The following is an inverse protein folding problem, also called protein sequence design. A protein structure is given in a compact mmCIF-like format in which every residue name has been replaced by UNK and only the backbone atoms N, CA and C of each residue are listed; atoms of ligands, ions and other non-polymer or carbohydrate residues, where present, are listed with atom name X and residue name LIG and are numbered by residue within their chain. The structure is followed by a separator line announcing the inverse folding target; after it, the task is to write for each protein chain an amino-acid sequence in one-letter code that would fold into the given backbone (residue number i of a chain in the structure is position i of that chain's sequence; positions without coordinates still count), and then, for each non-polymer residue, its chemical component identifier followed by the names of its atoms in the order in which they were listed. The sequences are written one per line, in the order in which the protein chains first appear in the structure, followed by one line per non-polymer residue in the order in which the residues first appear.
data_IF_567117651300
#
_entry.id   IF_567117651300
#
_cell.length_a   1.000
_cell.length_b   1.000
_cell.length_c   1.000
_cell.angle_alpha   90.00
_cell.angle_beta   90.00
_cell.angle_gamma   90.00
#
_symmetry.space_group_name_H-M   'P 1'
#
loop_
_entity.id
_entity.type
_entity.pdbx_description
1 polymer ?
#
# COMPACT_ATOMS: atom_id res chain seq x y z
N UNK A 1 21.40 -2.33 -2.19
CA UNK A 1 20.07 -2.10 -1.77
C UNK A 1 19.30 -2.02 -2.50
N UNK A 2 18.22 -3.03 -2.46
CA UNK A 2 16.84 -2.72 -3.83
C UNK A 2 15.90 -3.22 -3.25
N UNK A 3 14.75 -2.39 -3.55
CA UNK A 3 13.76 -2.39 -2.97
C UNK A 3 12.50 -3.63 -3.75
N UNK A 4 11.06 -3.63 -3.27
CA UNK A 4 10.82 -5.04 -4.00
C UNK A 4 9.43 -3.58 -4.67
N UNK A 5 9.66 -4.51 -5.37
CA UNK A 5 8.28 -3.87 -6.58
C UNK A 5 8.65 -3.09 -7.55
N UNK A 6 7.71 -2.13 -8.33
CA UNK A 6 7.84 -1.16 -9.44
C UNK A 6 8.64 -0.56 -9.00
N UNK A 7 9.52 0.50 -9.41
CA UNK A 7 10.98 1.09 -9.33
C UNK A 7 11.06 1.74 -10.30
N UNK A 8 10.80 3.49 -9.81
CA UNK A 8 10.88 4.77 -11.15
C UNK A 8 12.48 4.19 -11.72
N UNK A 9 12.48 4.76 -12.55
CA UNK A 9 13.97 5.32 -13.59
C UNK A 9 15.23 5.66 -13.12
N UNK A 10 14.73 6.55 -11.46
CA UNK A 10 16.00 7.45 -10.98
C UNK A 10 16.51 5.96 -10.00
N UNK A 11 15.49 5.10 -9.29
CA UNK A 11 16.19 4.53 -8.58
C UNK A 11 17.29 3.48 -8.86
N UNK A 12 17.03 2.42 -9.96
CA UNK A 12 18.15 2.20 -10.91
C UNK A 12 19.70 2.59 -10.56
N UNK A 13 19.60 3.75 -10.94
CA UNK A 13 20.69 4.91 -11.26
C UNK A 13 21.12 4.87 -9.60
N UNK A 14 20.37 5.27 -8.85
CA UNK A 14 20.66 5.81 -7.62
C UNK A 14 21.39 4.00 -6.41
N UNK A 15 20.26 2.97 -6.98
CA UNK A 15 21.22 1.80 -6.28
C UNK A 15 22.35 1.46 -6.68
N UNK A 16 22.30 1.35 -8.01
CA UNK A 16 23.98 1.30 -8.77
C UNK A 16 24.68 1.81 -8.37
N UNK A 17 24.64 4.02 -8.03
CA UNK A 17 25.81 4.30 -7.59
C UNK A 17 25.94 4.27 -5.85
N UNK A 18 24.80 3.45 -4.68
CA UNK A 18 24.89 3.24 -3.75
C UNK A 18 25.79 1.91 -3.72
N UNK A 19 25.92 0.61 -4.50
CA UNK A 19 26.74 -0.12 -4.22
C UNK A 19 28.10 -0.11 -4.36
N UNK A 20 28.47 0.72 -5.15
CA UNK A 20 30.08 0.95 -5.02
C UNK A 20 30.92 1.55 -3.55
N UNK A 21 29.95 2.54 -2.94
CA UNK A 21 30.30 3.24 -2.00
C UNK A 21 30.89 2.45 -0.66
N UNK A 22 30.33 0.76 -0.60
CA UNK A 22 30.95 0.44 0.81
C UNK A 22 32.19 0.00 0.41
N UNK A 23 32.56 -0.26 -0.72
CA UNK A 23 33.90 -0.73 -1.18
C UNK A 23 35.09 0.18 -1.24
N UNK A 24 34.43 1.57 -1.90
CA UNK A 24 35.34 2.42 -1.27
C UNK A 24 35.63 3.12 0.39
N UNK A 25 34.42 2.62 1.02
CA UNK A 25 34.65 3.17 2.54
C UNK A 25 35.58 2.64 3.09
N UNK A 26 35.81 1.38 2.62
CA UNK A 26 36.55 0.33 3.09
C UNK A 26 38.16 0.46 3.03
N UNK A 27 38.44 0.97 1.40
CA UNK A 27 39.78 0.96 0.62
C UNK A 27 40.92 1.07 1.85
N UNK A 28 41.27 0.09 1.92
CA UNK A 28 42.59 -0.05 2.60
C UNK A 28 42.27 -0.34 4.01
N UNK A 29 40.88 -0.25 4.62
CA UNK A 29 41.03 -1.22 6.27
C UNK A 29 41.08 -2.63 5.59
N UNK A 30 41.20 -3.46 6.63
CA UNK A 30 41.82 -4.54 6.47
C UNK A 30 40.81 -4.75 7.50
N UNK A 31 40.01 -6.64 6.79
CA UNK A 31 39.03 -7.27 8.08
C UNK A 31 39.88 -7.70 9.51
N UNK A 32 38.68 -7.72 10.31
CA UNK A 32 39.07 -8.29 11.84
C UNK A 32 39.74 -9.92 11.97
N UNK A 33 38.85 -10.40 10.74
CA UNK A 33 38.42 -12.20 10.96
C UNK A 33 38.88 -12.61 9.64
N UNK A 34 38.30 -13.91 10.03
CA UNK A 34 38.39 -14.46 8.39
C UNK A 34 36.83 -14.49 7.61
N UNK A 35 36.39 -14.51 6.54
CA UNK A 35 34.97 -14.34 6.63
C UNK A 35 34.51 -15.41 6.61
N UNK A 36 32.86 -15.39 7.39
CA UNK A 36 31.99 -15.92 7.97
C UNK A 36 30.72 -16.73 6.89
N UNK A 37 30.79 -17.71 6.44
CA UNK A 37 30.44 -18.70 5.61
C UNK A 37 28.46 -19.04 6.72
N UNK A 38 27.22 -19.06 5.66
CA UNK A 38 26.28 -19.45 6.18
C UNK A 38 25.65 -20.20 5.04
N UNK A 39 24.81 -21.19 5.42
CA UNK A 39 24.55 -22.13 4.15
C UNK A 39 22.61 -21.44 3.54
N UNK A 40 21.96 -21.68 5.20
CA UNK A 40 20.79 -20.62 4.45
C UNK A 40 20.47 -20.16 6.00
N UNK A 41 19.85 -19.18 6.58
CA UNK A 41 19.77 -17.86 7.90
C UNK A 41 18.47 -17.78 7.77
N UNK A 42 17.17 -18.08 8.98
CA UNK A 42 16.34 -16.70 8.81
C UNK A 42 16.25 -15.83 9.79
N UNK A 43 17.20 -15.55 10.51
CA UNK A 43 17.56 -14.26 11.16
C UNK A 43 19.08 -14.25 11.11
N UNK A 44 19.66 -13.42 10.59
CA UNK A 44 21.18 -13.54 10.32
C UNK A 44 21.66 -12.56 11.70
N UNK A 45 20.56 -11.49 11.92
CA UNK A 45 21.15 -10.46 13.03
C UNK A 45 21.09 -11.06 14.05
N UNK A 46 20.70 -12.22 15.24
CA UNK A 46 20.72 -12.92 15.48
C UNK A 46 22.47 -13.44 16.12
N UNK A 47 22.68 -13.59 15.18
CA UNK A 47 24.24 -15.02 15.15
C UNK A 47 25.57 -13.77 14.55
N UNK A 48 25.45 -12.47 13.96
CA UNK A 48 26.52 -11.50 14.13
C UNK A 48 26.97 -10.59 15.18
N UNK A 49 27.97 -10.45 15.84
CA UNK A 49 28.62 -9.97 16.68
C UNK A 49 28.21 -8.55 16.82
N UNK A 50 27.67 -7.77 17.36
CA UNK A 50 27.15 -6.34 17.75
C UNK A 50 28.18 -5.11 17.51
N UNK A 51 29.34 -5.38 17.63
CA UNK A 51 30.28 -4.80 17.84
C UNK A 51 30.91 -4.88 16.39
N UNK A 52 30.88 -5.51 15.66
CA UNK A 52 31.38 -5.36 13.86
C UNK A 52 30.35 -5.01 13.03
N UNK A 53 30.64 -4.72 11.99
CA UNK A 53 30.18 -4.34 10.46
C UNK A 53 30.73 -5.73 9.50
N UNK A 54 29.66 -6.04 8.43
CA UNK A 54 30.03 -6.91 7.39
C UNK A 54 30.27 -6.37 5.69
N UNK A 55 30.64 -6.89 5.56
CA UNK A 55 30.56 -6.75 3.47
C UNK A 55 29.73 -8.68 3.29
N UNK A 56 28.34 -8.11 2.47
CA UNK A 56 28.43 -9.34 1.79
C UNK A 56 29.39 -9.51 0.45
N UNK A 57 29.87 -10.64 0.77
CA UNK A 57 30.89 -11.01 -0.22
C UNK A 57 30.21 -12.02 -1.42
N UNK A 58 29.43 -12.53 -0.88
CA UNK A 58 28.16 -13.02 -1.76
C UNK A 58 27.26 -13.42 -1.07
N UNK A 59 26.42 -14.40 -2.61
CA UNK A 59 24.79 -14.31 -1.95
C UNK A 59 23.65 -12.98 -1.61
N UNK A 60 22.54 -13.51 -1.10
CA UNK A 60 21.13 -12.83 -1.59
C UNK A 60 20.66 -12.44 0.22
N UNK A 61 20.50 -11.36 0.32
CA UNK A 61 19.81 -11.34 2.11
C UNK A 61 18.42 -10.53 1.79
N UNK A 62 17.65 -10.68 2.63
CA UNK A 62 16.26 -10.10 2.11
C UNK A 62 16.26 -9.20 3.68
N UNK A 63 15.69 -8.09 3.37
CA UNK A 63 15.23 -7.29 4.72
C UNK A 63 13.57 -7.48 5.40
N UNK A 64 13.54 -8.11 6.47
CA UNK A 64 11.75 -8.19 7.25
C UNK A 64 12.09 -6.95 8.30
N UNK A 65 10.36 -6.06 8.44
CA UNK A 65 10.24 -5.48 9.11
C UNK A 65 8.78 -6.49 9.28
N UNK A 66 8.21 -6.35 10.84
CA UNK A 66 7.13 -7.55 11.42
C UNK A 66 6.74 -8.13 9.84
N UNK A 67 7.60 -8.52 9.43
CA UNK A 67 6.99 -9.73 8.38
C UNK A 67 7.06 -9.32 7.02
N UNK A 68 7.09 -8.35 7.25
CA UNK A 68 7.06 -7.51 5.22
C UNK A 68 8.43 -7.64 4.84
N UNK A 69 8.62 -8.16 3.55
CA UNK A 69 9.57 -7.80 2.95
C UNK A 69 10.06 -6.65 2.47
N UNK A 70 10.62 -5.97 3.19
CA UNK A 70 10.98 -4.48 2.07
C UNK A 70 12.08 -4.47 1.31
N UNK A 71 13.34 -5.09 1.11
CA UNK A 71 14.27 -4.70 0.22
C UNK A 71 15.27 -6.38 0.57
N UNK A 72 16.16 -5.73 0.04
CA UNK A 72 17.27 -6.99 -0.44
C UNK A 72 18.38 -6.49 -0.36
N UNK A 73 19.64 -7.00 0.35
CA UNK A 73 21.01 -6.63 0.18
C UNK A 73 22.08 -7.67 -1.02
N UNK A 74 22.77 -7.25 -1.66
CA UNK A 74 23.49 -7.67 -2.39
C UNK A 74 24.81 -7.72 -2.08
N UNK A 75 26.13 -8.64 -2.85
CA UNK A 75 27.35 -8.16 -2.76
C UNK A 75 27.73 -6.98 -2.44
N UNK A 76 28.63 -6.52 -2.13
CA UNK A 76 29.46 -5.35 -1.43
C UNK A 76 28.63 -4.62 -0.69
N UNK A 77 27.00 -4.61 -0.13
CA UNK A 77 26.63 -4.00 0.38
C UNK A 77 26.60 -4.34 2.02
N UNK A 78 26.78 -3.51 3.12
CA UNK A 78 27.46 -3.18 4.29
C UNK A 78 26.18 -3.74 5.19
N UNK A 79 26.24 -4.64 6.35
CA UNK A 79 25.35 -5.24 7.01
C UNK A 79 25.85 -4.59 8.42
N UNK A 80 25.20 -4.58 9.42
CA UNK A 80 25.06 -4.56 10.84
C UNK A 80 25.27 -2.48 11.34
N UNK A 81 25.19 -2.08 10.41
CA UNK A 81 24.50 -0.09 10.13
C UNK A 81 23.60 0.03 11.25
N UNK A 82 22.53 -1.15 11.21
CA UNK A 82 21.55 -0.55 12.74
C UNK A 82 21.92 -1.21 13.84
N UNK A 83 22.93 -2.24 14.23
CA UNK A 83 22.96 -2.86 15.00
C UNK A 83 23.63 -1.65 16.30
N UNK A 84 23.04 -2.16 17.63
CA UNK A 84 23.65 -1.16 18.96
C UNK A 84 22.65 -0.03 18.74
N UNK A 85 21.88 0.29 18.22
CA UNK A 85 20.68 1.30 18.37
C UNK A 85 19.69 1.35 18.79
N UNK A 86 18.76 2.12 18.95
CA UNK A 86 17.35 1.91 19.67
C UNK A 86 16.56 2.18 18.69
N UNK A 87 16.97 0.98 17.52
CA UNK A 87 16.00 1.03 16.39
C UNK A 87 14.66 -0.47 15.95
N UNK A 88 13.79 -0.26 15.50
CA UNK A 88 13.24 -1.36 15.36
C UNK A 88 14.33 -2.20 14.75
N UNK A 89 13.86 -3.75 14.63
CA UNK A 89 14.50 -4.83 14.39
C UNK A 89 14.22 -4.89 13.05
N UNK A 90 15.08 -4.83 12.43
CA UNK A 90 14.91 -5.82 10.68
C UNK A 90 15.49 -6.91 11.25
N UNK A 91 14.72 -8.01 10.74
CA UNK A 91 15.05 -9.68 10.57
C UNK A 91 15.44 -9.25 8.95
N UNK A 92 17.05 -10.36 8.52
CA UNK A 92 17.90 -10.65 7.88
C UNK A 92 17.87 -12.29 7.32
N UNK A 93 17.31 -12.36 6.37
CA UNK A 93 16.69 -14.07 5.62
C UNK A 93 17.26 -14.06 4.65
N UNK A 94 18.18 -15.24 4.51
CA UNK A 94 18.57 -15.76 3.28
C UNK A 94 18.31 -17.10 3.29
N UNK A 95 17.66 -17.45 1.89
CA UNK A 95 17.38 -18.91 1.74
C UNK A 95 18.64 -19.82 1.22
N UNK A 96 19.53 -19.22 0.75
CA UNK A 96 20.90 -19.46 -0.02
C UNK A 96 22.30 -19.11 0.62
N UNK A 97 23.30 -19.81 0.30
CA UNK A 97 24.44 -19.86 1.18
C UNK A 97 25.18 -18.35 0.55
N UNK A 98 25.80 -17.70 1.83
CA UNK A 98 26.49 -16.39 1.60
C UNK A 98 27.10 -16.37 2.36
N UNK A 99 28.36 -15.20 2.25
CA UNK A 99 29.98 -15.21 2.61
C UNK A 99 30.05 -13.95 3.41
N UNK A 100 30.39 -13.10 4.54
CA UNK A 100 30.34 -12.29 4.74
C UNK A 100 31.89 -11.73 5.54
N UNK A 101 32.91 -10.52 5.33
CA UNK A 101 33.47 -10.19 5.74
C UNK A 101 33.87 -9.27 6.79
N UNK A 102 33.91 -10.13 8.12
CA UNK A 102 33.83 -9.26 9.21
C UNK A 102 34.72 -7.68 9.41
N UNK A 103 34.34 -6.73 9.98
CA UNK A 103 35.23 -5.81 10.30
C UNK A 103 35.31 -4.87 11.70
N UNK A 104 35.61 -4.38 12.34
CA UNK A 104 35.27 -3.54 13.90
C UNK A 104 34.82 -2.76 13.55
N UNK A 105 34.04 -2.36 14.12
CA UNK A 105 32.75 -1.47 13.75
C UNK A 105 33.55 0.07 14.77
N UNK A 106 34.31 -0.09 15.34
CA UNK A 106 34.97 1.33 15.48
C UNK A 106 35.65 1.42 14.82
N UNK A 107 36.94 0.25 14.21
CA UNK A 107 38.22 1.13 12.97
C UNK A 107 37.26 1.52 12.16
N UNK A 108 35.86 0.94 11.56
CA UNK A 108 35.51 1.25 10.10
C UNK A 108 35.20 2.52 10.51
N UNK A 109 34.25 3.40 11.64
CA UNK A 109 33.98 4.50 11.41
C UNK A 109 35.12 5.37 12.00
N UNK A 110 35.97 4.75 12.23
CA UNK A 110 37.95 5.68 12.69
C UNK A 110 38.23 6.03 11.53
N UNK A 111 38.36 4.78 10.71
CA UNK A 111 38.81 5.08 9.01
C UNK A 111 38.21 6.15 8.13
N UNK A 112 36.55 6.11 8.30
CA UNK A 112 35.35 7.14 7.83
C UNK A 112 35.73 8.51 8.28
N UNK A 113 35.69 8.82 9.29
CA UNK A 113 36.10 10.20 9.68
C UNK A 113 37.64 10.68 9.78
N UNK A 114 38.99 9.43 9.77
CA UNK A 114 39.53 10.34 9.40
C UNK A 114 40.04 10.90 7.80
N UNK A 115 39.33 10.83 7.09
CA UNK A 115 39.26 11.07 5.70
C UNK A 115 37.90 11.60 5.10
N UNK A 116 38.30 13.33 4.93
CA UNK A 116 37.16 14.15 4.28
C UNK A 116 35.97 13.54 3.21
N UNK A 117 36.46 12.83 2.40
CA UNK A 117 35.92 12.07 0.77
C UNK A 117 35.11 10.83 1.53
N UNK A 118 36.07 9.90 2.34
CA UNK A 118 34.98 9.14 3.32
C UNK A 118 34.05 9.07 3.62
N UNK A 119 34.08 10.43 4.88
CA UNK A 119 33.28 11.00 4.98
C UNK A 119 31.67 11.34 4.54
N UNK A 120 32.43 12.08 3.77
CA UNK A 120 30.82 12.55 2.62
C UNK A 120 30.75 11.36 1.76
N UNK A 121 31.37 10.79 1.18
CA UNK A 121 30.38 8.94 0.65
C UNK A 121 29.84 8.50 1.65
N UNK A 122 29.99 8.43 3.03
CA UNK A 122 29.58 7.76 3.86
C UNK A 122 28.19 8.43 3.89
N UNK A 123 28.02 9.87 4.26
CA UNK A 123 26.64 10.49 4.28
C UNK A 123 25.55 10.69 2.89
N UNK A 124 26.34 10.45 1.76
CA UNK A 124 26.14 9.74 0.40
C UNK A 124 24.61 8.94 0.47
N UNK A 125 26.15 7.50 1.07
CA UNK A 125 25.43 6.41 1.50
C UNK A 125 24.18 6.39 2.20
N UNK A 126 24.46 7.09 3.21
CA UNK A 126 23.11 6.92 4.40
C UNK A 126 22.12 7.21 4.28
N UNK A 127 21.85 8.71 2.88
CA UNK A 127 20.92 9.52 2.76
C UNK A 127 20.42 9.08 1.33
N UNK A 128 21.18 8.60 0.37
CA UNK A 128 20.47 7.31 -0.64
C UNK A 128 19.71 5.75 -0.08
N UNK A 129 19.91 5.37 0.79
CA UNK A 129 19.41 4.05 2.01
C UNK A 129 17.80 4.90 2.51
N UNK A 130 18.14 5.89 3.18
CA UNK A 130 16.52 6.90 3.14
C UNK A 130 15.98 7.12 2.17
N UNK A 131 16.24 7.58 1.07
CA UNK A 131 15.79 8.03 0.04
C UNK A 131 14.75 6.58 -0.45
N UNK A 132 15.44 5.84 -0.96
CA UNK A 132 15.32 4.50 -0.65
C UNK A 132 14.05 3.61 -0.36
N UNK A 133 14.16 3.87 0.89
CA UNK A 133 12.98 3.40 1.82
C UNK A 133 11.97 4.40 1.91
N UNK A 134 12.22 5.70 1.60
CA UNK A 134 11.22 6.92 1.84
C UNK A 134 10.29 6.73 0.64
N UNK A 135 11.01 6.27 -0.60
CA UNK A 135 10.13 6.10 -1.55
C UNK A 135 9.36 4.62 -1.88
N UNK A 136 9.64 3.87 -1.05
CA UNK A 136 9.73 2.54 -1.19
C UNK A 136 8.26 2.77 -0.04
N UNK A 137 8.57 3.72 1.01
CA UNK A 137 6.64 3.75 1.75
C UNK A 137 6.19 4.77 1.43
N UNK A 138 6.41 5.60 0.34
CA UNK A 138 5.43 6.49 -0.53
C UNK A 138 4.44 5.33 -1.53
N UNK A 139 5.18 3.97 -1.89
CA UNK A 139 4.27 3.51 -2.81
C UNK A 139 3.48 1.77 -1.93
N UNK A 140 4.11 2.10 -0.64
CA UNK A 140 3.27 1.01 0.35
C UNK A 140 2.47 1.80 0.84
N UNK A 141 2.66 2.97 1.78
CA UNK A 141 1.46 4.32 2.08
C UNK A 141 0.23 4.04 1.16
N UNK A 142 -0.82 3.54 0.87
CA UNK A 142 -1.94 3.79 0.04
C UNK A 142 -2.41 5.45 0.78
N UNK A 143 -2.37 6.23 -0.64
CA UNK A 143 -2.65 7.43 0.07
C UNK A 143 -3.61 7.83 1.36
N UNK A 144 -3.80 8.18 2.08
CA UNK A 144 -4.39 8.82 2.98
C UNK A 144 -5.30 9.84 2.91
N UNK A 145 -6.55 8.83 2.33
CA UNK A 145 -7.34 9.76 1.78
C UNK A 145 -8.25 10.41 2.89
N UNK A 146 -8.01 11.95 2.62
CA UNK A 146 -8.76 13.37 3.28
C UNK A 146 -9.61 13.67 1.63
N UNK A 147 -10.66 13.41 2.61
CA UNK A 147 -11.93 13.82 2.03
C UNK A 147 -12.06 15.27 1.68
N UNK A 148 -11.25 16.28 1.58
CA UNK A 148 -11.55 17.38 1.89
C UNK A 148 -12.39 18.31 0.92
N UNK A 149 -13.09 17.36 -0.26
CA UNK A 149 -14.13 17.89 -1.01
C UNK A 149 -15.43 16.55 -1.20
N UNK A 150 -15.84 15.64 -0.67
CA UNK A 150 -16.29 15.12 -0.97
C UNK A 150 -17.72 15.06 -0.41
N UNK A 151 -18.49 16.15 0.71
CA UNK A 151 -19.46 16.14 1.23
C UNK A 151 -20.55 16.84 0.64
N UNK A 152 -21.74 16.89 0.28
CA UNK A 152 -22.67 17.84 -0.60
C UNK A 152 -23.92 17.57 0.32
N UNK A 153 -24.57 19.03 0.57
CA UNK A 153 -25.71 19.38 1.19
C UNK A 153 -26.97 18.93 0.25
N UNK A 154 -28.00 18.35 0.20
CA UNK A 154 -28.77 18.17 -0.61
C UNK A 154 -30.44 18.69 0.07
N UNK A 155 -31.43 19.19 -0.86
CA UNK A 155 -32.45 19.62 -0.35
C UNK A 155 -33.46 18.11 -0.28
N UNK A 156 -34.33 17.96 0.55
CA UNK A 156 -35.46 16.73 -0.41
C UNK A 156 -35.91 17.14 -2.06
N UNK A 157 -36.33 15.91 -2.13
CA UNK A 157 -36.70 16.52 -4.05
C UNK A 157 -35.63 16.27 -5.10
N UNK A 158 -34.21 16.47 -4.41
CA UNK A 158 -33.02 16.76 -5.32
C UNK A 158 -32.56 15.71 -5.65
N UNK A 159 -32.53 15.43 -7.49
CA UNK A 159 -32.32 14.26 -8.04
C UNK A 159 -30.51 13.99 -8.24
N UNK A 160 -29.97 12.71 -7.67
CA UNK A 160 -28.40 12.64 -7.16
C UNK A 160 -28.12 11.74 -8.93
N UNK A 161 -29.27 11.35 -9.10
CA UNK A 161 -29.05 10.18 -10.57
C UNK A 161 -29.55 10.46 -11.05
N UNK A 162 -29.75 10.85 -12.81
CA UNK A 162 -30.57 10.68 -13.76
C UNK A 162 -30.41 9.11 -14.08
N UNK A 163 -31.55 8.72 -14.44
CA UNK A 163 -31.22 7.54 -15.62
C UNK A 163 -31.32 7.45 -16.72
N UNK A 164 -29.93 6.73 -17.61
CA UNK A 164 -29.41 6.87 -19.21
C UNK A 164 -28.25 7.97 -18.48
N UNK A 165 -28.12 8.55 -17.76
CA UNK A 165 -26.57 9.90 -17.26
C UNK A 165 -25.21 8.42 -17.18
N UNK A 166 -24.20 9.03 -18.07
CA UNK A 166 -22.72 8.62 -17.56
C UNK A 166 -22.39 8.46 -16.51
N UNK A 167 -21.61 7.19 -16.01
CA UNK A 167 -21.33 7.00 -14.63
C UNK A 167 -19.84 7.33 -14.66
N UNK A 168 -19.85 8.56 -13.56
CA UNK A 168 -18.75 9.79 -13.74
C UNK A 168 -18.66 9.86 -12.23
N UNK A 169 -19.69 9.78 -11.09
CA UNK A 169 -19.37 9.13 -9.42
C UNK A 169 -20.04 8.20 -8.82
N UNK A 170 -19.85 7.39 -7.66
CA UNK A 170 -20.19 6.99 -6.81
C UNK A 170 -20.87 7.82 -5.60
N UNK A 171 -21.56 7.72 -5.03
CA UNK A 171 -22.53 8.38 -3.79
C UNK A 171 -22.58 7.27 -2.51
N UNK A 172 -22.66 8.23 -2.03
CA UNK A 172 -22.72 7.20 -0.33
C UNK A 172 -23.83 8.15 0.84
N UNK A 173 -24.78 7.90 1.16
CA UNK A 173 -25.93 8.44 1.73
C UNK A 173 -24.87 9.26 3.59
N UNK A 174 -24.66 9.66 3.70
CA UNK A 174 -24.12 9.76 5.44
C UNK A 174 -25.09 10.14 6.10
N UNK A 175 -26.33 11.01 5.91
CA UNK A 175 -27.11 11.44 6.04
C UNK A 175 -28.31 11.41 5.58
N UNK A 176 -29.98 11.32 6.36
CA UNK A 176 -30.88 11.23 4.95
C UNK A 176 -31.44 9.67 4.66
N UNK A 177 -32.00 10.42 3.53
CA UNK A 177 -32.66 8.98 2.87
C UNK A 177 -32.88 9.16 1.66
N UNK A 178 -32.98 8.74 0.65
CA UNK A 178 -32.92 8.61 -1.20
C UNK A 178 -34.31 7.71 -1.42
N UNK A 179 -34.46 7.81 -2.94
CA UNK A 179 -35.69 6.77 -3.23
C UNK A 179 -34.84 6.41 -4.82
N UNK A 180 -35.30 5.03 -5.05
CA UNK A 180 -34.85 4.91 -6.33
C UNK A 180 -35.77 4.72 -7.67
N UNK A 181 -35.64 5.54 -8.59
CA UNK A 181 -36.97 4.59 -9.73
C UNK A 181 -36.37 4.59 -10.99
N UNK A 182 -36.96 3.45 -11.60
CA UNK A 182 -36.75 2.98 -12.76
C UNK A 182 -38.45 3.63 -13.46
N UNK A 183 -38.13 4.11 -15.08
CA UNK A 183 -39.09 4.70 -15.84
C UNK A 183 -40.61 5.18 -14.94
N UNK A 184 -40.14 6.03 -13.90
CA UNK A 184 -40.80 6.77 -12.86
C UNK A 184 -41.45 5.83 -12.05
N UNK A 185 -41.15 4.68 -11.68
CA UNK A 185 -41.57 4.05 -11.02
C UNK A 185 -40.45 3.56 -9.86
N UNK A 186 -41.00 3.99 -8.39
CA UNK A 186 -40.24 3.34 -7.19
C UNK A 186 -39.97 1.98 -7.20
N UNK A 187 -38.80 1.83 -7.18
CA UNK A 187 -37.96 0.31 -7.12
C UNK A 187 -37.41 0.15 -5.86
N UNK A 188 -36.98 0.89 -4.92
CA UNK A 188 -36.34 0.86 -4.11
C UNK A 188 -35.77 2.25 -3.25
N UNK A 189 -35.54 1.66 -1.50
CA UNK A 189 -35.12 2.60 -1.33
C UNK A 189 -33.22 2.84 -0.47
N UNK A 190 -32.74 4.04 -0.76
CA UNK A 190 -31.47 3.84 0.06
C UNK A 190 -31.36 5.06 1.50
N UNK A 191 -31.30 4.31 2.36
CA UNK A 191 -30.85 4.52 3.98
C UNK A 191 -29.56 4.53 3.51
N UNK A 192 -29.54 5.28 5.09
CA UNK A 192 -28.25 5.84 5.24
C UNK A 192 -26.96 4.85 5.36
N UNK A 193 -25.84 5.13 4.98
CA UNK A 193 -24.72 4.86 4.82
C UNK A 193 -24.45 3.65 3.79
N UNK A 194 -25.39 3.70 2.86
CA UNK A 194 -25.49 3.20 2.13
C UNK A 194 -24.49 3.64 0.52
N UNK A 195 -24.01 2.49 -0.06
CA UNK A 195 -23.70 3.19 -1.51
C UNK A 195 -24.24 2.88 -2.71
N UNK A 196 -24.81 3.89 -3.47
CA UNK A 196 -25.45 3.63 -4.62
C UNK A 196 -24.41 4.11 -6.03
N UNK A 197 -25.18 3.65 -7.08
CA UNK A 197 -24.46 4.60 -8.24
C UNK A 197 -23.26 3.26 -8.74
N UNK A 198 -22.88 2.78 -8.16
CA UNK A 198 -21.61 1.73 -8.55
C UNK A 198 -21.83 0.48 -8.87
N UNK A 199 -23.01 0.05 -9.78
CA UNK A 199 -23.61 -0.70 -10.48
C UNK A 199 -22.72 -0.14 -12.28
N UNK A 200 -23.45 0.39 -12.46
CA UNK A 200 -23.31 1.30 -13.60
C UNK A 200 -21.66 1.37 -14.09
N UNK A 201 -20.98 2.22 -12.86
CA UNK A 201 -19.57 2.41 -12.52
C UNK A 201 -18.89 0.66 -13.10
N UNK A 202 -19.18 -0.08 -12.39
CA UNK A 202 -18.50 -1.58 -12.65
C UNK A 202 -18.86 -2.04 -14.08
N UNK A 203 -20.36 -1.68 -14.41
CA UNK A 203 -20.59 -2.57 -15.79
C UNK A 203 -19.99 -2.17 -17.04
N UNK A 204 -20.11 -0.48 -16.77
CA UNK A 204 -19.30 0.25 -17.96
C UNK A 204 -20.79 0.68 -18.87
N UNK A 205 -21.95 0.15 -18.34
CA UNK A 205 -23.64 0.84 -18.41
C UNK A 205 -23.96 2.15 -18.31
N UNK A 206 -24.56 2.51 -18.80
CA UNK A 206 -25.47 3.87 -18.48
C UNK A 206 -25.77 3.67 -16.93
N UNK A 207 -26.72 4.56 -16.47
CA UNK A 207 -27.18 4.53 -15.04
C UNK A 207 -28.59 4.07 -15.26
N UNK A 208 -28.80 2.62 -14.56
CA UNK A 208 -30.52 1.84 -14.62
C UNK A 208 -31.16 2.75 -13.83
N UNK A 209 -31.29 3.29 -12.79
CA UNK A 209 -32.27 4.24 -12.67
C UNK A 209 -31.60 5.77 -11.93
N UNK A 210 -33.16 6.37 -11.59
CA UNK A 210 -33.01 7.65 -11.38
C UNK A 210 -32.76 7.78 -9.22
N UNK A 211 -31.87 8.41 -8.99
CA UNK A 211 -32.26 8.31 -7.84
C UNK A 211 -32.21 10.18 -6.75
N UNK A 212 -33.84 9.86 -6.30
CA UNK A 212 -33.88 11.51 -5.66
C UNK A 212 -34.44 11.34 -3.94
N UNK A 213 -33.71 12.33 -3.55
CA UNK A 213 -34.05 12.11 -2.01
C UNK A 213 -34.70 12.41 -1.50
N UNK A 214 -35.76 11.64 -0.20
CA UNK A 214 -37.04 11.57 0.09
C UNK A 214 -36.64 12.71 1.44
N UNK A 215 -35.54 12.88 1.72
CA UNK A 215 -35.44 14.04 2.77
C UNK A 215 -34.30 14.88 2.82
N UNK A 216 -34.17 16.31 3.27
CA UNK A 216 -32.96 16.72 3.19
C UNK A 216 -31.15 15.65 3.86
N UNK A 217 -30.44 16.06 2.65
CA UNK A 217 -29.53 14.95 3.03
C UNK A 217 -28.14 15.22 3.05
N UNK A 218 -26.99 14.34 3.73
CA UNK A 218 -25.56 14.73 3.24
C UNK A 218 -25.38 13.45 2.44
N UNK A 219 -24.66 14.08 1.28
CA UNK A 219 -24.49 12.49 0.36
C UNK A 219 -22.35 12.85 0.22
N UNK A 220 -22.12 12.01 -0.01
CA UNK A 220 -20.13 11.94 -0.26
C UNK A 220 -20.84 11.41 -1.70
N UNK A 221 -19.15 12.17 -2.35
CA UNK A 221 -19.28 11.97 -3.81
C UNK A 221 -17.98 11.58 -3.66
N UNK A 222 -17.37 10.23 -4.90
CA UNK A 222 -16.25 9.76 -5.51
C UNK A 222 -16.74 9.03 -6.79
N UNK A 223 -15.74 10.21 -7.27
CA UNK A 223 -15.28 10.07 -8.91
C UNK A 223 -15.21 8.52 -9.40
N UNK A 224 -14.95 8.24 -10.26
CA UNK A 224 -15.13 6.76 -10.80
C UNK A 224 -14.10 6.04 -10.38
N UNK A 225 -12.94 6.74 -11.09
CA UNK A 225 -11.61 6.31 -10.95
C UNK A 225 -11.03 5.99 -9.64
N UNK A 226 -11.03 6.67 -8.94
CA UNK A 226 -11.08 6.62 -7.39
C UNK A 226 -11.71 5.49 -6.80
N UNK A 227 -13.21 5.64 -6.72
CA UNK A 227 -13.89 4.44 -6.40
C UNK A 227 -13.61 3.16 -6.74
N UNK A 228 -13.28 2.50 -8.05
CA UNK A 228 -12.24 1.41 -8.77
C UNK A 228 -10.82 1.34 -7.97
N UNK A 229 -9.99 2.15 -7.61
CA UNK A 229 -9.40 2.28 -6.81
C UNK A 229 -9.08 1.66 -5.42
N UNK A 230 -10.10 2.78 -4.50
CA UNK A 230 -11.03 1.91 -3.65
C UNK A 230 -10.86 0.53 -3.32
N UNK A 231 -12.02 0.32 -4.13
CA UNK A 231 -12.04 -1.31 -3.98
C UNK A 231 -11.36 -2.27 -4.04
N UNK A 232 -10.46 -1.95 -5.33
CA UNK A 232 -8.93 -3.29 -5.25
C UNK A 232 -8.13 -3.04 -3.99
N UNK A 233 -8.10 -1.91 -3.54
CA UNK A 233 -6.89 -0.98 -1.94
C UNK A 233 -7.50 -1.61 -1.36
N UNK A 234 -9.22 -1.80 -0.82
CA UNK A 234 -9.93 -1.98 0.83
C UNK A 234 -10.62 -3.09 0.44
N UNK A 235 -10.55 -4.25 0.49
CA UNK A 235 -11.24 -5.40 0.28
C UNK A 235 -12.59 -5.39 1.22
N UNK A 236 -12.50 -4.21 2.31
CA UNK A 236 -13.75 -4.21 3.56
C UNK A 236 -14.65 -3.22 2.28
N UNK A 237 -14.57 -2.72 1.59
CA UNK A 237 -15.53 -1.65 0.71
C UNK A 237 -15.92 -2.70 -0.30
N UNK A 238 -15.42 -3.78 -0.58
CA UNK A 238 -15.64 -4.67 -2.03
C UNK A 238 -16.81 -5.57 -0.92
N UNK A 239 -16.53 -5.89 0.16
CA UNK A 239 -17.21 -6.97 1.14
C UNK A 239 -18.59 -6.18 1.38
N UNK A 240 -19.02 -4.86 1.38
CA UNK A 240 -19.85 -3.80 2.12
C UNK A 240 -20.78 -3.93 0.63
N UNK A 241 -20.23 -3.68 -0.18
CA UNK A 241 -21.01 -3.52 -1.49
C UNK A 241 -21.29 -5.00 -2.12
N UNK A 242 -21.03 -6.18 -1.24
CA UNK A 242 -21.24 -7.43 -1.55
C UNK A 242 -22.67 -7.48 -0.77
N UNK A 243 -22.31 -7.45 0.17
CA UNK A 243 -23.43 -7.68 1.23
C UNK A 243 -24.64 -6.50 1.12
N UNK A 244 -24.61 -5.11 0.84
CA UNK A 244 -25.56 -4.35 -0.07
C UNK A 244 -26.42 -4.91 -1.00
N UNK A 245 -25.93 -5.37 -2.08
CA UNK A 245 -26.15 -6.05 -2.93
C UNK A 245 -26.96 -7.30 -3.12
N UNK A 246 -26.66 -8.70 -2.15
CA UNK A 246 -26.69 -9.75 -1.55
C UNK A 246 -28.54 -8.96 -0.53
N UNK A 247 -28.50 -8.48 0.10
CA UNK A 247 -29.67 -7.50 0.26
C UNK A 247 -30.45 -7.01 -0.56
N UNK A 248 -30.45 -6.46 -1.51
CA UNK A 248 -30.97 -5.99 -2.11
C UNK A 248 -31.28 -7.39 -3.11
N UNK A 249 -30.74 -8.19 -3.89
CA UNK A 249 -31.86 -9.45 -4.35
C UNK A 249 -32.62 -9.64 -3.51
N UNK A 250 -32.35 -10.22 -2.56
CA UNK A 250 -33.36 -10.64 -1.00
C UNK A 250 -34.44 -10.02 -1.20
N UNK A 251 -33.87 -8.52 -0.94
CA UNK A 251 -35.45 -7.90 -1.20
C UNK A 251 -36.46 -8.12 -2.18
N UNK A 252 -35.93 -7.87 -3.09
CA UNK A 252 -36.34 -7.96 -4.71
C UNK A 252 -37.34 -9.32 -4.75
N UNK A 253 -36.42 -10.49 -4.09
CA UNK A 253 -36.98 -11.98 -4.38
C UNK A 253 -38.47 -12.30 -3.35
N UNK A 254 -38.65 -11.57 -2.54
CA UNK A 254 -39.40 -11.20 -1.57
C UNK A 254 -40.70 -10.43 -2.05
N UNK A 255 -40.36 -9.27 -2.49
CA UNK A 255 -41.51 -8.74 -3.71
C UNK A 255 -42.18 -9.90 -4.78
N UNK A 256 -41.15 -10.46 -5.18
CA UNK A 256 -41.34 -11.09 -6.75
C UNK A 256 -42.72 -12.11 -5.66
N UNK A 257 -42.28 -12.64 -5.04
CA UNK A 257 -42.79 -14.29 -4.63
C UNK A 257 -44.61 -13.35 -3.86
N UNK A 258 -44.51 -12.51 -3.33
CA UNK A 258 -45.71 -11.45 -2.87
C UNK A 258 -46.20 -11.31 -3.97
N UNK A 259 -46.02 -10.83 -5.31
CA UNK A 259 -46.65 -10.24 -6.22
C UNK A 259 -47.12 -11.77 -6.99
N UNK A 260 -46.51 -12.94 -7.00
CA UNK A 260 -46.63 -13.91 -7.69
C UNK A 260 -48.05 -14.66 -6.85
N UNK A 261 -48.29 -14.68 -5.56
CA UNK A 261 -49.29 -15.01 -4.95
C UNK A 261 -50.61 -14.18 -4.91
N UNK A 262 -50.05 -12.86 -5.32
CA UNK A 262 -51.61 -12.13 -5.75
C UNK A 262 -52.52 -12.50 -7.35
N UNK A 263 -51.27 -12.72 -7.88
CA UNK A 263 -51.63 -13.32 -9.32
C UNK A 263 -52.32 -14.88 -9.52
N UNK A 264 -52.38 -15.18 -8.19
CA UNK A 264 -52.91 -16.63 -8.79
C UNK A 264 -54.04 -16.71 -7.54
N UNK A 265 -54.39 -15.53 -7.31
CA UNK A 265 -56.07 -15.64 -6.30
C UNK A 265 -56.93 -14.84 -6.96
N UNK A 266 -57.13 -14.23 -8.33
CA UNK A 266 -58.12 -13.49 -9.06
C UNK A 266 -58.20 -14.56 -10.29
#
# INVERSE_FOLDING_TARGET
MYLLGEQPAYADALINRLQHIPVRLLEGLMPCGPSLEFSAVDDLAVLLPGNQLFVLDNGLLHGYIDDRALFYLHEGDLIGLRQGTELPRCRFRSDSPLALTPYLRSEVFQHIYADPERSELFLQYMAGQSALLSDALARLKQPEFRSTNGFQRVASGEVLIRQGDEPDHVFVIIDGHAEAFVDGHKVGDIPKDEIFGAMAVFTGEKRNASVITSEPSTVMLIPKDQFLSLTQSNPKIAHSLIASMARHIDLLNKQIIVMSSLNRTG
#
